data_IF_623052455564
#
_entry.id   IF_623052455564
#
_cell.length_a   1.000
_cell.length_b   1.000
_cell.length_c   1.000
_cell.angle_alpha   90.00
_cell.angle_beta   90.00
_cell.angle_gamma   90.00
#
_symmetry.space_group_name_H-M   'P 1'
#
loop_
_entity.id
_entity.type
_entity.pdbx_description
1 polymer ?
#
# COMPACT_ATOMS: atom_id res chain seq x y z
N UNK A 1 -78.12 38.38 -3.64
CA UNK A 1 -77.16 37.58 -2.34
C UNK A 1 -76.53 36.51 -2.78
N UNK A 2 -74.99 36.84 -3.12
CA UNK A 2 -74.45 35.73 -3.74
C UNK A 2 -73.42 35.06 -2.51
N UNK A 3 -73.95 34.14 -2.04
CA UNK A 3 -73.29 33.15 -1.14
C UNK A 3 -72.12 32.29 -1.36
N UNK A 4 -70.56 33.00 -1.43
CA UNK A 4 -69.43 32.39 -1.72
C UNK A 4 -69.31 31.37 -0.38
N UNK A 5 -69.08 30.06 -0.96
CA UNK A 5 -68.55 28.80 -0.42
C UNK A 5 -66.86 28.44 -0.33
N UNK A 6 -66.51 29.27 0.88
CA UNK A 6 -64.95 28.70 0.99
C UNK A 6 -64.41 27.00 1.09
N UNK A 7 -63.73 26.77 0.00
CA UNK A 7 -63.49 25.02 0.48
C UNK A 7 -62.40 25.27 0.82
N UNK A 8 -61.97 24.71 2.35
CA UNK A 8 -60.88 24.87 2.83
C UNK A 8 -60.19 23.38 2.60
N UNK A 9 -58.92 23.28 1.93
CA UNK A 9 -58.12 22.07 1.80
C UNK A 9 -57.03 22.09 2.88
N UNK A 10 -57.45 20.96 3.48
CA UNK A 10 -56.19 20.30 4.40
C UNK A 10 -55.38 19.53 3.76
N UNK A 11 -54.46 20.01 3.46
CA UNK A 11 -52.74 19.65 3.30
C UNK A 11 -52.29 18.36 4.27
N UNK A 12 -52.98 17.02 4.17
CA UNK A 12 -52.27 16.28 5.38
C UNK A 12 -50.92 15.71 4.82
N UNK A 13 -49.84 17.32 5.74
CA UNK A 13 -48.59 16.21 4.94
C UNK A 13 -47.86 15.16 6.43
N UNK A 14 -48.08 13.99 5.66
CA UNK A 14 -47.96 13.03 6.34
C UNK A 14 -46.29 12.90 6.16
N UNK A 15 -46.20 13.07 7.48
CA UNK A 15 -43.99 12.52 7.88
C UNK A 15 -43.90 11.49 7.99
N UNK A 16 -43.46 10.71 6.72
CA UNK A 16 -42.89 9.68 6.55
C UNK A 16 -41.76 9.47 7.35
N UNK A 17 -41.67 9.01 8.35
CA UNK A 17 -40.72 8.49 9.58
C UNK A 17 -40.27 7.10 8.43
N UNK A 18 -39.14 7.70 7.49
CA UNK A 18 -38.07 6.36 6.97
C UNK A 18 -37.44 6.24 8.34
N UNK A 19 -37.82 4.89 8.98
CA UNK A 19 -36.48 4.68 10.29
C UNK A 19 -34.79 4.30 9.40
N UNK A 20 -34.55 5.01 10.09
CA UNK A 20 -32.88 4.67 9.28
C UNK A 20 -32.79 2.98 9.78
N UNK A 21 -32.54 2.30 8.60
CA UNK A 21 -32.48 0.99 9.22
C UNK A 21 -30.66 1.01 9.73
N UNK A 22 -30.46 0.38 10.32
CA UNK A 22 -29.65 0.37 11.38
C UNK A 22 -28.51 -0.67 10.62
N UNK A 23 -27.50 -0.06 10.53
CA UNK A 23 -25.95 -0.42 9.87
C UNK A 23 -25.65 -1.25 10.82
N UNK A 24 -24.99 -2.33 10.33
CA UNK A 24 -24.39 -3.14 11.25
C UNK A 24 -22.94 -3.15 10.77
N UNK A 25 -21.71 -3.66 11.93
CA UNK A 25 -20.57 -3.70 11.31
C UNK A 25 -20.55 -5.16 10.75
N UNK A 26 -20.15 -5.21 9.71
CA UNK A 26 -19.89 -6.33 9.04
C UNK A 26 -18.06 -6.64 8.43
N UNK A 27 -17.37 -7.81 8.87
CA UNK A 27 -15.95 -7.81 8.78
C UNK A 27 -15.86 -9.37 8.01
N UNK A 28 -14.92 -9.59 6.85
CA UNK A 28 -14.10 -10.31 6.08
C UNK A 28 -12.63 -10.27 6.45
N UNK A 29 -12.76 -11.31 6.26
CA UNK A 29 -11.27 -11.61 6.22
C UNK A 29 -10.47 -12.74 5.37
N UNK A 30 -9.21 -12.94 5.03
CA UNK A 30 -8.98 -14.22 4.33
C UNK A 30 -7.91 -13.93 4.25
N UNK A 31 -6.88 -14.62 2.98
CA UNK A 31 -5.80 -14.45 2.49
C UNK A 31 -5.50 -14.42 1.26
N UNK A 32 -4.43 -13.05 1.15
CA UNK A 32 -3.98 -12.91 -0.56
C UNK A 32 -2.66 -12.80 -0.27
N UNK A 33 -1.82 -12.42 -1.78
CA UNK A 33 -0.69 -11.90 -1.85
C UNK A 33 0.39 -12.25 -1.20
N UNK A 34 0.51 -13.48 -0.44
CA UNK A 34 1.14 -14.00 0.39
C UNK A 34 0.88 -13.51 2.07
N UNK A 35 -0.21 -12.82 2.41
CA UNK A 35 -0.60 -12.22 3.53
C UNK A 35 -2.13 -12.83 4.09
N UNK A 36 -2.59 -11.63 4.98
CA UNK A 36 -3.60 -11.68 5.23
C UNK A 36 -4.31 -10.30 4.88
N UNK A 37 -5.64 -10.38 4.86
CA UNK A 37 -6.26 -9.25 4.63
C UNK A 37 -7.53 -9.11 5.98
N UNK A 38 -8.17 -7.88 6.20
CA UNK A 38 -9.02 -7.88 7.55
C UNK A 38 -9.82 -6.53 6.86
N UNK A 39 -10.95 -6.45 6.30
CA UNK A 39 -11.79 -5.44 6.03
C UNK A 39 -13.01 -5.46 6.84
N UNK A 40 -13.53 -3.98 7.20
CA UNK A 40 -14.42 -3.71 8.42
C UNK A 40 -15.14 -2.85 7.91
N UNK A 41 -16.41 -2.67 7.81
CA UNK A 41 -17.32 -1.88 7.39
C UNK A 41 -18.62 -1.89 7.58
N UNK A 42 -19.07 -0.71 7.90
CA UNK A 42 -20.68 -0.59 8.15
C UNK A 42 -21.79 -0.74 6.83
N UNK A 43 -22.74 -1.87 6.85
CA UNK A 43 -23.43 -1.98 6.17
C UNK A 43 -24.75 -2.30 6.22
N UNK A 44 -26.01 -1.80 5.57
CA UNK A 44 -27.48 -2.80 5.83
C UNK A 44 -27.26 -4.15 4.98
N UNK A 45 -27.09 -5.12 6.53
CA UNK A 45 -26.80 -6.80 6.42
C UNK A 45 -26.06 -7.25 4.84
N UNK A 46 -25.58 -6.37 3.94
CA UNK A 46 -25.10 -6.44 2.70
C UNK A 46 -23.13 -6.97 3.21
N UNK A 47 -22.94 -8.44 2.53
CA UNK A 47 -21.55 -8.95 2.93
C UNK A 47 -20.58 -8.66 1.37
N UNK A 48 -19.97 -8.52 1.58
CA UNK A 48 -19.32 -8.39 -0.11
C UNK A 48 -18.13 -9.55 0.05
N UNK A 49 -18.04 -10.35 0.76
CA UNK A 49 -16.69 -11.71 0.76
C UNK A 49 -16.60 -12.01 -0.16
N UNK A 50 -17.50 -12.30 -1.59
CA UNK A 50 -17.01 -13.24 -2.44
C UNK A 50 -16.94 -11.95 -3.66
N UNK A 51 -16.95 -10.55 -3.77
CA UNK A 51 -16.88 -9.88 -4.81
C UNK A 51 -15.27 -9.05 -4.07
N UNK A 52 -14.85 -9.16 -2.80
CA UNK A 52 -13.39 -8.89 -2.04
C UNK A 52 -12.44 -10.10 -2.85
N UNK A 53 -13.12 -11.56 -2.49
CA UNK A 53 -12.04 -12.58 -3.22
C UNK A 53 -12.01 -12.26 -4.48
N UNK A 54 -13.29 -11.94 -5.12
CA UNK A 54 -12.97 -11.96 -7.01
C UNK A 54 -12.17 -10.78 -7.06
N UNK A 55 -12.48 -9.66 -6.61
CA UNK A 55 -11.30 -8.26 -7.11
C UNK A 55 -9.66 -9.30 -6.67
N UNK A 56 -9.53 -9.43 -5.65
CA UNK A 56 -7.89 -9.65 -5.01
C UNK A 56 -7.23 -10.98 -6.15
N UNK A 57 -8.63 -12.10 -6.44
CA UNK A 57 -8.21 -13.11 -8.02
C UNK A 57 -7.81 -12.49 -8.95
N UNK A 58 -8.06 -11.24 -9.34
CA UNK A 58 -8.14 -10.43 -10.91
C UNK A 58 -6.82 -9.67 -10.12
N UNK A 59 -6.49 -8.84 -9.39
CA UNK A 59 -5.40 -8.42 -8.84
C UNK A 59 -3.84 -9.43 -9.32
N UNK A 60 -3.96 -11.03 -8.58
CA UNK A 60 -3.42 -11.13 -9.14
C UNK A 60 -2.91 -11.86 -10.14
N UNK A 61 -4.35 -12.22 -11.02
CA UNK A 61 -3.89 -12.51 -12.54
C UNK A 61 -3.10 -11.37 -13.59
N UNK A 62 -3.63 -10.06 -12.64
CA UNK A 62 -2.86 -8.51 -13.70
C UNK A 62 -1.41 -8.83 -12.75
N UNK A 63 -0.99 -8.85 -11.70
CA UNK A 63 0.05 -8.06 -11.02
C UNK A 63 1.00 -9.31 -10.31
N UNK A 64 0.79 -10.19 -10.07
CA UNK A 64 1.36 -11.56 -9.41
C UNK A 64 2.67 -11.61 -10.13
N UNK A 65 3.94 -11.66 -9.59
CA UNK A 65 5.00 -12.05 -10.43
C UNK A 65 5.38 -13.95 -9.69
N UNK A 66 4.59 -13.78 -8.77
CA UNK A 66 4.28 -15.85 -8.38
C UNK A 66 3.63 -16.54 -9.42
N UNK A 67 2.27 -15.54 -9.64
CA UNK A 67 1.95 -16.34 -10.45
C UNK A 67 2.34 -16.46 -12.43
N UNK A 68 2.35 -17.70 -12.69
CA UNK A 68 3.25 -18.08 -13.49
C UNK A 68 2.03 -17.32 -14.84
N UNK A 69 0.96 -17.20 -14.64
CA UNK A 69 -0.45 -17.22 -15.95
C UNK A 69 -0.78 -15.66 -15.66
N UNK A 70 -0.04 -14.90 -14.71
CA UNK A 70 -0.55 -13.45 -15.12
C UNK A 70 0.36 -12.06 -15.93
N UNK A 71 -0.38 -11.22 -16.04
CA UNK A 71 0.04 -10.57 -17.19
C UNK A 71 1.25 -9.94 -16.63
N UNK A 72 1.78 -9.39 -15.40
CA UNK A 72 2.95 -9.53 -15.27
C UNK A 72 4.17 -9.98 -15.73
N UNK A 73 3.90 -11.54 -15.94
CA UNK A 73 4.67 -13.10 -15.39
C UNK A 73 4.85 -13.04 -17.19
N UNK A 74 3.97 -12.62 -18.45
CA UNK A 74 3.52 -12.78 -19.50
C UNK A 74 5.13 -11.61 -20.18
N UNK A 75 4.76 -10.52 -19.57
CA UNK A 75 5.77 -9.06 -19.49
C UNK A 75 6.85 -9.62 -19.78
N UNK A 76 7.14 -10.07 -18.52
CA UNK A 76 8.75 -10.52 -17.86
C UNK A 76 8.86 -11.50 -18.52
N UNK A 77 8.27 -12.50 -19.63
CA UNK A 77 8.82 -13.26 -20.50
C UNK A 77 8.99 -12.93 -21.64
N UNK A 78 8.93 -11.46 -22.50
CA UNK A 78 8.64 -10.77 -23.44
C UNK A 78 7.51 -11.35 -24.27
N UNK A 79 6.71 -11.72 -23.83
CA UNK A 79 5.28 -12.12 -24.62
C UNK A 79 5.04 -10.99 -25.19
N UNK A 80 4.15 -11.05 -26.01
CA UNK A 80 3.31 -9.77 -27.09
C UNK A 80 2.02 -10.28 -26.27
N UNK A 81 2.26 -9.36 -25.25
CA UNK A 81 -0.01 -9.76 -24.55
C UNK A 81 -0.26 -7.88 -24.07
N UNK A 82 -1.36 -8.02 -24.08
CA UNK A 82 -2.11 -6.85 -23.92
C UNK A 82 -2.25 -6.89 -22.48
N UNK A 83 -1.88 -5.30 -21.41
CA UNK A 83 -2.49 -5.49 -20.36
C UNK A 83 -3.77 -4.80 -20.37
N UNK A 84 -4.30 -4.65 -19.16
CA UNK A 84 -5.22 -4.49 -18.48
C UNK A 84 -5.08 -3.51 -17.83
N UNK A 85 -7.12 -2.79 -17.20
CA UNK A 85 -6.32 -1.53 -16.26
C UNK A 85 -6.27 -1.53 -15.27
N UNK A 86 -6.00 -2.77 -14.38
CA UNK A 86 -5.46 -2.93 -13.22
C UNK A 86 -3.62 -2.46 -13.24
N UNK A 87 -3.21 -3.44 -14.42
CA UNK A 87 -1.48 -3.39 -14.59
C UNK A 87 -1.66 -1.81 -14.78
N UNK A 88 -2.24 -0.96 -15.71
CA UNK A 88 -2.24 0.14 -16.42
C UNK A 88 -2.02 1.27 -14.99
N UNK A 89 -3.02 1.02 -14.17
CA UNK A 89 -3.07 1.89 -13.15
C UNK A 89 -1.67 1.98 -12.21
N UNK A 90 -1.54 0.58 -12.13
CA UNK A 90 -0.05 0.37 -11.01
C UNK A 90 1.15 0.84 -12.01
N UNK A 91 1.21 0.63 -13.02
CA UNK A 91 1.99 1.31 -13.89
C UNK A 91 2.61 2.53 -13.77
N UNK A 92 1.41 3.12 -14.14
CA UNK A 92 1.70 4.40 -13.84
C UNK A 92 1.63 5.40 -12.61
N UNK A 93 1.45 4.75 -11.68
CA UNK A 93 1.15 5.19 -10.36
C UNK A 93 2.68 4.67 -9.99
N UNK A 94 3.45 3.82 -10.58
CA UNK A 94 5.03 3.11 -10.25
C UNK A 94 6.06 4.20 -10.69
N UNK A 95 5.75 4.78 -12.03
CA UNK A 95 6.52 5.32 -12.87
C UNK A 95 6.65 6.99 -12.00
N UNK A 96 5.08 7.51 -11.98
CA UNK A 96 5.15 8.79 -10.44
C UNK A 96 6.03 8.31 -9.70
N UNK A 97 5.88 7.56 -8.93
CA UNK A 97 6.67 7.51 -7.34
C UNK A 97 8.24 7.68 -7.64
N UNK A 98 8.58 6.64 -8.70
CA UNK A 98 10.26 6.49 -9.84
C UNK A 98 10.35 8.24 -9.63
N UNK A 99 9.89 9.18 -10.67
CA UNK A 99 10.26 10.49 -10.86
C UNK A 99 10.07 10.76 -9.77
N UNK A 100 8.89 11.17 -8.95
CA UNK A 100 9.15 11.91 -7.78
C UNK A 100 10.15 11.68 -6.34
N UNK A 101 10.73 10.41 -6.51
CA UNK A 101 12.04 9.47 -4.99
C UNK A 101 13.01 10.27 -6.53
N UNK A 102 12.99 10.37 -7.07
CA UNK A 102 14.66 10.55 -8.43
C UNK A 102 15.24 8.76 -8.48
N UNK A 103 14.15 7.84 -8.53
CA UNK A 103 14.28 6.56 -8.68
C UNK A 103 14.53 5.54 -7.20
N UNK A 104 14.48 6.28 -5.91
CA UNK A 104 14.27 5.50 -4.75
C UNK A 104 13.55 4.33 -4.69
N UNK A 105 12.16 4.53 -5.53
CA UNK A 105 11.32 3.75 -5.94
C UNK A 105 11.60 3.33 -7.54
N UNK A 106 11.80 1.92 -7.55
CA UNK A 106 11.95 1.49 -9.22
C UNK A 106 11.46 -0.16 -9.13
N UNK A 107 9.84 0.31 -9.96
CA UNK A 107 9.25 -1.35 -10.54
C UNK A 107 10.20 -2.19 -11.33
N UNK A 108 11.59 -1.92 -11.54
CA UNK A 108 12.82 -2.60 -12.54
C UNK A 108 13.74 -3.70 -11.11
N UNK A 109 13.19 -3.20 -10.35
CA UNK A 109 13.97 -3.90 -9.36
C UNK A 109 13.84 -5.58 -9.41
N UNK A 110 13.83 -6.02 -9.62
CA UNK A 110 13.67 -7.90 -9.64
C UNK A 110 14.58 -8.13 -9.64
N UNK A 111 15.59 -8.01 -11.22
CA UNK A 111 16.91 -8.85 -11.34
C UNK A 111 17.50 -8.91 -9.91
N UNK A 112 17.76 -8.05 -8.95
CA UNK A 112 18.53 -7.83 -7.49
C UNK A 112 17.93 -8.13 -6.56
N UNK A 113 16.41 -8.07 -6.60
CA UNK A 113 15.55 -8.84 -5.49
C UNK A 113 15.63 -10.11 -5.61
N UNK A 114 15.71 -11.07 -7.05
CA UNK A 114 15.68 -12.78 -7.10
C UNK A 114 17.46 -12.87 -7.03
N UNK A 115 17.99 -12.16 -6.97
CA UNK A 115 19.57 -12.47 -6.86
C UNK A 115 19.93 -12.84 -5.64
N UNK A 116 19.26 -11.78 -4.17
CA UNK A 116 19.07 -11.16 -3.36
C UNK A 116 18.29 -12.83 -2.37
N UNK A 117 17.73 -13.45 -3.65
CA UNK A 117 16.81 -14.76 -2.68
C UNK A 117 15.07 -13.95 -2.39
N UNK A 118 14.83 -12.73 -2.38
CA UNK A 118 13.63 -12.61 -1.70
C UNK A 118 12.49 -12.40 -2.74
N UNK A 119 12.63 -12.63 -4.02
CA UNK A 119 11.75 -13.09 -5.37
C UNK A 119 11.29 -14.32 -5.29
N UNK A 120 10.70 -14.60 -6.50
CA UNK A 120 10.63 -16.62 -6.48
C UNK A 120 11.72 -17.14 -7.09
N UNK A 121 12.55 -16.71 -6.75
CA UNK A 121 13.83 -17.71 -7.39
C UNK A 121 15.02 -17.88 -6.32
N UNK A 122 15.53 -19.00 -6.29
CA UNK A 122 16.31 -19.42 -5.29
C UNK A 122 17.62 -18.46 -5.05
N UNK A 123 18.27 -17.78 -3.61
CA UNK A 123 19.30 -17.36 -3.69
C UNK A 123 20.50 -17.28 -4.48
N UNK A 124 21.50 -16.82 -4.88
CA UNK A 124 22.79 -16.84 -5.55
C UNK A 124 23.54 -16.66 -4.64
N UNK A 125 24.85 -17.16 -5.13
CA UNK A 125 25.74 -16.39 -3.78
C UNK A 125 26.17 -15.44 -4.21
N UNK A 126 26.79 -13.94 -3.10
CA UNK A 126 27.22 -12.71 -3.49
C UNK A 126 28.38 -12.77 -3.86
N UNK A 127 27.88 -12.12 -5.24
CA UNK A 127 28.91 -11.88 -6.15
C UNK A 127 28.87 -10.31 -6.56
N UNK A 128 30.22 -9.23 -6.17
CA UNK A 128 29.74 -7.93 -6.33
C UNK A 128 29.89 -7.64 -7.67
N UNK A 129 30.78 -8.46 -8.64
CA UNK A 129 30.38 -8.23 -10.13
C UNK A 129 29.13 -8.31 -10.72
N UNK A 130 28.67 -9.46 -10.28
CA UNK A 130 27.27 -9.60 -10.69
C UNK A 130 26.53 -8.33 -10.43
N UNK A 131 26.38 -8.45 -8.88
CA UNK A 131 25.19 -6.89 -8.65
C UNK A 131 25.63 -6.07 -9.79
N UNK A 132 26.61 -5.76 -9.38
CA UNK A 132 27.16 -4.72 -10.48
C UNK A 132 26.12 -4.63 -12.12
N UNK A 133 26.33 -5.41 -12.41
CA UNK A 133 26.10 -6.33 -14.19
C UNK A 133 24.25 -6.26 -13.76
N UNK A 134 23.64 -6.64 -12.19
CA UNK A 134 22.43 -6.63 -12.25
C UNK A 134 21.92 -4.81 -11.83
N UNK A 135 22.45 -3.89 -11.67
CA UNK A 135 21.79 -2.67 -11.14
C UNK A 135 22.04 -2.05 -12.79
N UNK A 136 22.75 -2.19 -13.79
CA UNK A 136 22.78 -1.96 -15.21
C UNK A 136 21.63 -2.39 -16.02
N UNK A 137 20.48 -3.57 -15.49
CA UNK A 137 18.93 -3.67 -15.63
C UNK A 137 17.94 -2.97 -15.25
N UNK A 138 18.51 -2.14 -13.76
CA UNK A 138 17.56 -1.41 -13.03
C UNK A 138 17.19 -0.28 -14.06
N UNK A 139 16.07 0.11 -13.85
CA UNK A 139 15.68 1.88 -14.30
C UNK A 139 14.12 2.25 -15.20
N UNK A 140 13.55 2.69 -14.72
CA UNK A 140 12.10 2.88 -15.21
C UNK A 140 12.00 3.64 -16.10
N UNK A 141 13.00 3.78 -16.47
CA UNK A 141 12.73 5.20 -17.58
C UNK A 141 13.02 4.83 -18.92
N UNK A 142 13.37 3.27 -19.09
CA UNK A 142 13.23 2.76 -20.38
C UNK A 142 11.86 2.00 -20.37
N UNK A 143 11.22 2.24 -19.67
CA UNK A 143 9.26 1.83 -19.80
C UNK A 143 8.98 2.44 -20.26
N UNK A 144 8.00 1.86 -21.11
CA UNK A 144 6.86 2.59 -21.66
C UNK A 144 5.68 2.21 -21.72
N UNK A 145 4.34 2.57 -21.58
CA UNK A 145 2.95 2.08 -21.99
C UNK A 145 2.47 2.90 -23.05
N UNK A 146 2.11 2.06 -24.24
CA UNK A 146 1.19 2.68 -25.04
C UNK A 146 0.18 1.76 -25.68
N UNK A 147 -1.27 1.84 -25.89
CA UNK A 147 -2.04 0.96 -26.33
C UNK A 147 -2.25 -0.28 -25.64
N UNK A 148 -2.22 -0.12 -24.42
CA UNK A 148 -2.19 -1.33 -23.46
C UNK A 148 -1.04 -2.09 -23.72
N UNK A 149 -0.15 -1.70 -24.41
CA UNK A 149 1.21 -2.69 -24.16
C UNK A 149 2.36 -2.15 -23.59
N UNK A 150 3.46 -2.57 -22.95
CA UNK A 150 4.46 -2.15 -22.19
C UNK A 150 5.81 -2.59 -23.42
N UNK A 151 6.28 -1.91 -23.76
CA UNK A 151 7.30 -1.49 -24.45
C UNK A 151 8.54 -1.90 -23.27
N UNK A 152 9.76 -2.65 -23.64
CA UNK A 152 11.36 -2.57 -22.39
C UNK A 152 11.91 -3.15 -22.89
N UNK A 153 13.18 -2.85 -22.29
CA UNK A 153 14.40 -3.94 -22.91
C UNK A 153 14.24 -5.02 -22.83
N UNK A 154 14.52 -6.61 -23.22
CA UNK A 154 14.16 -7.65 -23.28
C UNK A 154 14.96 -8.13 -21.69
N UNK A 155 15.58 -7.42 -21.13
CA UNK A 155 16.69 -8.05 -19.83
C UNK A 155 15.65 -7.64 -18.85
N UNK A 156 14.67 -6.07 -18.89
CA UNK A 156 14.29 -5.59 -17.90
C UNK A 156 13.09 -6.55 -17.75
N UNK A 157 12.88 -6.56 -15.97
CA UNK A 157 12.04 -7.13 -14.96
C UNK A 157 11.29 -6.32 -14.83
N UNK A 158 9.85 -6.53 -14.62
CA UNK A 158 8.91 -5.33 -13.57
C UNK A 158 8.60 -6.28 -12.66
N UNK A 159 8.46 -5.60 -10.95
CA UNK A 159 8.04 -5.89 -10.34
C UNK A 159 7.26 -5.14 -9.52
N UNK A 160 5.87 -5.34 -8.93
CA UNK A 160 4.80 -4.37 -8.15
C UNK A 160 4.75 -4.61 -6.90
N UNK A 161 5.59 -5.58 -6.63
CA UNK A 161 5.26 -5.93 -4.68
C UNK A 161 5.82 -4.65 -3.40
N UNK A 162 6.18 -3.69 -4.07
CA UNK A 162 6.36 -2.99 -3.20
C UNK A 162 5.37 -1.58 -3.72
N UNK A 163 4.30 -1.90 -4.16
CA UNK A 163 2.99 -1.34 -4.34
C UNK A 163 1.90 -0.96 -4.85
N UNK A 164 1.73 -2.91 -4.81
CA UNK A 164 0.67 -3.56 -5.05
C UNK A 164 -0.42 -4.14 -4.49
N UNK A 165 0.32 -3.67 -3.12
CA UNK A 165 -0.99 -4.69 -1.44
C UNK A 165 -1.43 -3.08 -1.16
N UNK A 166 -0.87 -1.77 -1.24
CA UNK A 166 -1.40 -0.42 -1.09
C UNK A 166 -3.05 -0.26 -2.19
N UNK A 167 -2.18 -0.89 -3.81
CA UNK A 167 -3.29 -0.49 -4.70
C UNK A 167 -4.55 -1.50 -4.59
N UNK A 168 -3.99 -2.57 -4.08
CA UNK A 168 -5.01 -3.70 -3.67
C UNK A 168 -6.08 -3.15 -2.70
N UNK A 169 -5.69 -2.34 -1.79
CA UNK A 169 -6.40 -1.77 -0.43
C UNK A 169 -7.23 -0.46 -0.90
N UNK A 170 -6.74 -0.11 -2.20
CA UNK A 170 -7.64 1.25 -2.83
C UNK A 170 -8.33 0.86 -3.50
N UNK A 171 -8.34 -0.09 -4.50
CA UNK A 171 -9.61 -0.84 -5.45
C UNK A 171 -10.09 -1.60 -4.49
N UNK A 172 -9.93 -2.46 -3.40
CA UNK A 172 -11.48 -2.74 -2.75
C UNK A 172 -12.17 -1.58 -2.05
N UNK A 173 -11.30 -0.07 -1.33
CA UNK A 173 -11.96 0.72 -0.53
C UNK A 173 -12.86 1.53 -1.70
N UNK A 174 -12.32 1.73 -2.90
CA UNK A 174 -13.10 2.18 -3.94
C UNK A 174 -14.47 1.61 -4.53
N UNK A 175 -14.53 -0.21 -4.33
CA UNK A 175 -15.56 -0.79 -4.42
C UNK A 175 -16.80 -0.65 -3.45
N UNK A 176 -16.48 -0.70 -2.24
CA UNK A 176 -16.59 -0.21 -1.12
C UNK A 176 -17.79 0.83 -1.67
N UNK A 177 -17.05 2.20 -1.81
CA UNK A 177 -17.43 3.38 -2.04
C UNK A 177 -18.92 2.94 -2.84
N UNK A 178 -18.41 2.86 -4.04
CA UNK A 178 -18.95 2.43 -5.07
C UNK A 178 -20.48 1.88 -4.57
N UNK A 179 -20.17 0.86 -3.67
CA UNK A 179 -21.83 0.34 -2.67
C UNK A 179 -22.39 1.20 -1.86
N UNK A 180 -21.92 2.45 -1.94
CA UNK A 180 -22.44 3.20 -1.21
C UNK A 180 -22.14 2.82 0.59
N UNK A 181 -20.68 2.38 0.89
CA UNK A 181 -20.21 2.13 2.20
C UNK A 181 -19.16 3.49 2.80
N UNK A 182 -19.88 4.04 3.33
CA UNK A 182 -18.72 5.17 3.92
C UNK A 182 -18.38 5.18 5.16
N UNK A 183 -18.46 4.13 5.81
CA UNK A 183 -17.43 3.85 7.26
C UNK A 183 -17.04 2.24 6.93
N UNK A 184 -15.89 2.40 6.74
CA UNK A 184 -14.78 1.33 6.81
C UNK A 184 -13.13 1.34 7.41
N UNK A 185 -12.95 0.21 7.43
CA UNK A 185 -11.10 0.15 7.60
C UNK A 185 -11.03 -1.18 6.16
N UNK A 186 -9.81 -0.93 5.43
CA UNK A 186 -9.94 -1.96 4.78
C UNK A 186 -8.16 -2.28 4.93
N UNK A 187 -7.64 -3.40 5.18
CA UNK A 187 -6.17 -3.79 5.90
C UNK A 187 -6.00 -5.18 4.85
N UNK A 188 -4.71 -4.75 4.06
CA UNK A 188 -4.02 -6.28 3.16
C UNK A 188 -2.46 -5.94 4.05
N UNK A 189 -2.06 -6.95 4.81
CA UNK A 189 -0.45 -7.27 5.26
C UNK A 189 0.00 -6.18 5.48
N UNK A 190 -0.46 -5.17 6.50
CA UNK A 190 -0.30 -4.19 7.20
C UNK A 190 -0.29 -2.53 6.07
N UNK A 191 -0.67 -2.67 5.08
CA UNK A 191 -1.12 -1.26 4.25
C UNK A 191 -3.03 -1.30 4.68
N UNK A 192 -3.13 -0.38 4.92
CA UNK A 192 -4.21 0.44 5.54
C UNK A 192 -5.28 1.59 4.87
N UNK A 193 -6.55 1.52 4.23
CA UNK A 193 -7.14 2.51 4.49
C UNK A 193 -8.60 2.95 5.23
N UNK A 194 -8.85 3.60 5.47
CA UNK A 194 -9.90 4.28 6.34
C UNK A 194 -10.91 5.03 5.68
N UNK A 195 -12.41 4.92 5.87
CA UNK A 195 -12.98 6.04 5.58
C UNK A 195 -14.23 6.28 7.00
N UNK A 196 -14.31 7.99 7.22
CA UNK A 196 -15.61 7.92 8.03
C UNK A 196 -15.34 7.60 9.73
N UNK A 197 -15.96 6.83 10.26
CA UNK A 197 -16.26 6.72 11.52
C UNK A 197 -16.35 5.09 11.74
N UNK A 198 -15.63 4.49 13.27
CA UNK A 198 -15.95 2.71 13.84
C UNK A 198 -17.81 2.95 13.74
N UNK A 199 -18.11 1.58 14.07
CA UNK A 199 -19.09 1.54 15.03
C UNK A 199 -19.54 1.73 16.32
N UNK A 200 -18.50 2.69 16.97
CA UNK A 200 -18.40 3.29 18.26
C UNK A 200 -18.78 5.04 17.66
N UNK A 201 -18.51 5.16 16.75
CA UNK A 201 -18.80 6.80 15.66
C UNK A 201 -17.48 6.90 16.35
N UNK A 202 -16.33 6.80 16.42
CA UNK A 202 -14.78 7.30 16.54
C UNK A 202 -13.62 7.19 15.91
N UNK A 203 -12.59 7.58 15.53
CA UNK A 203 -11.60 7.34 14.59
C UNK A 203 -11.50 6.05 14.72
N UNK A 204 -11.15 5.41 13.26
CA UNK A 204 -10.21 3.89 13.61
C UNK A 204 -8.74 4.03 14.03
N UNK A 205 -8.70 3.05 14.83
CA UNK A 205 -7.46 3.07 15.55
C UNK A 205 -6.81 2.15 14.99
N UNK A 206 -5.23 2.47 14.78
CA UNK A 206 -3.93 1.69 13.75
C UNK A 206 -3.12 1.12 14.42
N UNK A 207 -2.67 0.26 14.63
CA UNK A 207 -1.47 0.28 15.44
C UNK A 207 -0.30 0.18 14.45
N UNK A 208 0.71 0.45 15.20
CA UNK A 208 2.16 0.44 13.89
C UNK A 208 3.19 -0.53 15.12
N UNK A 209 3.38 -1.73 14.85
CA UNK A 209 4.29 -2.47 15.32
C UNK A 209 5.49 -2.34 15.70
N UNK A 210 5.92 -2.78 16.95
CA UNK A 210 7.39 -2.39 17.79
C UNK A 210 8.22 -3.19 16.70
N UNK A 211 9.19 -2.87 15.97
CA UNK A 211 10.40 -4.00 15.57
C UNK A 211 11.08 -4.44 16.36
N UNK A 212 11.06 -4.41 17.65
CA UNK A 212 12.57 -5.00 18.29
C UNK A 212 11.51 -5.93 19.06
N UNK A 213 10.36 -6.13 18.73
CA UNK A 213 9.38 -7.35 19.74
C UNK A 213 8.13 -7.46 18.95
N UNK A 214 8.78 -8.12 17.53
CA UNK A 214 8.27 -8.75 16.20
C UNK A 214 7.21 -9.76 16.33
N UNK A 215 7.74 -11.02 17.44
CA UNK A 215 7.19 -11.96 17.91
C UNK A 215 5.90 -11.73 19.09
N UNK A 216 6.17 -10.93 19.39
CA UNK A 216 5.00 -10.55 20.80
C UNK A 216 3.63 -9.60 20.46
N UNK A 217 3.87 -9.57 19.32
CA UNK A 217 2.42 -8.53 18.86
C UNK A 217 2.64 -7.26 19.69
N UNK A 218 3.45 -6.51 20.28
CA UNK A 218 3.50 -5.49 20.80
C UNK A 218 3.37 -4.13 19.73
N UNK A 219 2.85 -3.30 20.38
CA UNK A 219 2.35 -2.37 19.60
C UNK A 219 3.51 -0.94 19.42
N UNK A 220 4.39 -0.74 18.88
CA UNK A 220 5.58 1.10 19.41
C UNK A 220 4.31 1.88 19.08
N UNK A 221 3.17 2.32 18.75
CA UNK A 221 2.41 3.69 18.98
C UNK A 221 0.76 2.84 18.25
N UNK A 222 0.07 3.71 18.80
CA UNK A 222 -1.47 3.59 18.24
C UNK A 222 -1.51 5.09 17.62
N UNK A 223 -2.52 5.13 16.86
CA UNK A 223 -2.72 6.00 15.53
C UNK A 223 -4.11 5.97 15.24
N UNK A 224 -4.59 7.17 15.23
CA UNK A 224 -5.98 7.65 14.98
C UNK A 224 -6.36 8.25 13.20
N UNK A 225 -6.95 7.49 12.43
CA UNK A 225 -6.99 7.91 11.12
C UNK A 225 -8.41 8.08 10.95
N UNK A 226 -8.90 9.06 9.96
CA UNK A 226 -10.18 9.44 8.95
C UNK A 226 -9.50 9.96 7.75
N UNK A 227 -10.42 9.20 6.97
CA UNK A 227 -10.36 9.49 5.49
C UNK A 227 -8.69 9.39 4.95
N UNK A 228 -7.94 8.75 5.74
CA UNK A 228 -6.75 8.64 5.18
C UNK A 228 -6.24 7.23 4.98
N UNK A 229 -5.23 7.11 4.36
CA UNK A 229 -4.23 5.72 4.24
C UNK A 229 -2.84 5.46 4.95
N UNK A 230 -2.55 4.37 5.27
CA UNK A 230 -1.19 4.56 6.13
C UNK A 230 -0.39 2.76 5.36
N UNK A 231 0.75 2.99 5.01
CA UNK A 231 1.37 1.92 4.48
C UNK A 231 2.86 1.75 5.51
N UNK A 232 3.04 0.66 5.84
CA UNK A 232 4.32 0.42 6.72
C UNK A 232 5.17 -0.51 5.60
N UNK A 233 6.76 0.14 5.31
CA UNK A 233 7.56 -1.03 5.21
C UNK A 233 8.66 -1.26 6.43
N UNK A 234 9.36 -2.33 6.54
CA UNK A 234 10.31 -2.21 7.76
C UNK A 234 10.89 -3.37 7.34
N UNK A 235 12.67 -3.04 7.74
CA UNK A 235 13.49 -4.26 7.29
C UNK A 235 13.88 -5.71 8.31
N UNK A 236 12.86 -5.44 9.38
CA UNK A 236 12.80 -6.40 10.59
C UNK A 236 11.80 -7.56 9.97
N UNK A 237 11.17 -7.48 8.74
CA UNK A 237 9.80 -8.55 8.69
C UNK A 237 10.40 -9.85 7.91
N UNK A 238 11.10 -9.27 6.65
CA UNK A 238 11.50 -10.42 5.64
C UNK A 238 13.54 -9.83 5.33
N UNK A 239 13.91 -10.78 6.31
CA UNK A 239 15.40 -10.69 6.11
C UNK A 239 15.84 -12.18 6.38
N UNK A 240 17.38 -12.44 5.81
CA UNK A 240 18.22 -13.14 6.38
C UNK A 240 19.53 -13.18 6.73
N UNK A 241 20.10 -13.85 7.73
CA UNK A 241 20.99 -13.97 8.12
C UNK A 241 22.55 -14.52 7.49
N UNK A 242 23.29 -14.52 6.96
CA UNK A 242 24.82 -14.82 6.83
C UNK A 242 26.11 -14.43 7.28
N UNK A 243 27.30 -15.20 7.63
CA UNK A 243 28.03 -14.52 8.21
C UNK A 243 28.42 -13.49 8.87
N UNK A 244 26.74 -13.46 10.24
CA UNK A 244 26.26 -12.69 10.82
C UNK A 244 25.86 -11.16 10.39
N UNK A 245 25.74 -11.01 8.92
CA UNK A 245 25.21 -9.94 8.60
C UNK A 245 24.05 -10.28 8.37
N UNK A 246 23.44 -8.85 8.52
CA UNK A 246 21.99 -8.95 8.41
C UNK A 246 21.39 -8.53 7.08
N UNK A 247 20.53 -8.92 6.05
CA UNK A 247 20.02 -9.01 4.64
C UNK A 247 18.65 -8.70 4.66
N UNK A 248 18.20 -7.44 4.41
CA UNK A 248 16.85 -7.23 4.39
C UNK A 248 16.61 -7.42 3.04
N UNK A 249 15.15 -7.31 3.07
CA UNK A 249 14.87 -7.24 1.49
C UNK A 249 14.62 -6.64 1.09
N UNK A 250 14.48 -5.03 1.07
CA UNK A 250 14.43 -3.90 0.65
C UNK A 250 15.57 -3.60 0.10
N UNK A 251 15.76 -3.47 -1.53
CA UNK A 251 17.41 -3.52 -2.16
C UNK A 251 16.91 -1.69 -2.68
N UNK A 252 18.81 -1.37 -2.52
CA UNK A 252 19.04 -0.10 -3.10
C UNK A 252 19.72 -0.45 -4.56
N UNK A 253 18.11 0.30 -5.46
CA UNK A 253 18.25 0.47 -6.74
C UNK A 253 19.80 0.89 -7.40
N UNK A 254 20.66 1.74 -6.87
CA UNK A 254 21.43 2.59 -7.30
C UNK A 254 22.81 1.07 -7.01
N UNK A 255 22.80 0.96 -5.78
CA UNK A 255 24.04 -0.13 -5.36
C UNK A 255 23.80 -1.36 -5.38
N UNK A 256 22.62 -1.91 -6.02
CA UNK A 256 22.12 -3.02 -5.63
C UNK A 256 22.22 -4.20 -4.68
N UNK A 257 22.67 -3.12 -3.92
CA UNK A 257 22.53 -3.97 -2.09
C UNK A 257 21.49 -3.81 -1.13
N UNK A 258 21.30 -4.35 -0.01
CA UNK A 258 19.94 -3.91 0.69
C UNK A 258 20.92 -3.00 1.80
N UNK A 259 19.35 -2.05 1.93
CA UNK A 259 19.63 -0.81 2.12
C UNK A 259 20.49 -0.29 3.85
N UNK A 260 21.74 0.20 3.00
CA UNK A 260 22.13 0.01 4.95
C UNK A 260 21.77 1.30 5.51
N UNK A 261 20.77 1.31 6.08
CA UNK A 261 20.71 2.40 7.12
C UNK A 261 20.39 2.03 8.30
N UNK A 262 20.09 2.84 9.41
CA UNK A 262 19.77 2.51 10.43
C UNK A 262 17.78 2.35 10.79
N UNK A 263 17.37 2.88 9.92
CA UNK A 263 15.67 2.60 9.35
C UNK A 263 15.51 0.96 10.08
N UNK A 264 14.58 1.02 10.78
CA UNK A 264 13.64 0.31 11.17
C UNK A 264 12.28 -0.62 10.64
N UNK A 265 11.50 0.64 10.85
CA UNK A 265 11.02 0.65 9.91
C UNK A 265 10.34 2.39 9.47
N UNK A 266 9.60 2.35 8.31
CA UNK A 266 9.05 3.52 7.83
C UNK A 266 7.13 3.76 7.83
N UNK A 267 6.45 4.47 8.53
CA UNK A 267 5.28 4.65 8.01
C UNK A 267 5.00 5.96 7.62
N UNK A 268 3.73 5.35 6.41
CA UNK A 268 3.98 6.33 5.63
C UNK A 268 1.81 6.57 5.41
N UNK A 269 1.50 8.27 5.68
CA UNK A 269 0.09 8.25 5.67
C UNK A 269 -0.23 9.15 4.20
N UNK A 270 -0.93 9.36 3.15
CA UNK A 270 -1.52 9.70 2.55
C UNK A 270 -2.36 9.52 2.20
N UNK A 271 -3.45 10.22 0.97
CA UNK A 271 -4.93 10.03 0.66
C UNK A 271 -4.93 8.62 -0.07
N UNK A 272 -3.91 8.27 -0.90
CA UNK A 272 -4.09 6.55 -1.41
C UNK A 272 -2.85 6.24 -0.95
N UNK A 273 -3.41 4.87 -0.76
CA UNK A 273 -2.75 3.64 -0.14
C UNK A 273 -1.50 2.72 -1.44
N UNK A 274 -1.96 3.04 -2.22
CA UNK A 274 -0.99 2.68 -3.61
C UNK A 274 0.13 3.50 -2.86
N UNK A 275 0.34 5.06 -2.98
CA UNK A 275 1.34 6.33 -2.98
C UNK A 275 1.73 5.65 -1.54
N UNK A 276 1.33 5.40 -0.34
CA UNK A 276 2.02 5.79 0.71
C UNK A 276 2.47 4.22 0.82
N UNK A 277 2.39 3.14 0.06
CA UNK A 277 3.35 1.50 -0.01
C UNK A 277 4.23 2.32 -0.68
N UNK A 278 4.18 2.77 -1.54
CA UNK A 278 5.37 2.99 -2.57
C UNK A 278 6.17 3.97 -1.88
N UNK A 279 6.11 4.81 -1.53
CA UNK A 279 7.06 5.92 -0.62
C UNK A 279 7.08 5.24 0.38
N UNK A 280 6.69 4.74 1.59
CA UNK A 280 7.68 3.66 2.55
C UNK A 280 8.37 3.09 1.97
N UNK A 281 8.20 2.09 1.14
CA UNK A 281 9.45 1.52 0.42
C UNK A 281 10.89 2.45 0.06
N UNK A 282 10.49 3.71 -0.77
CA UNK A 282 11.26 4.31 -1.27
C UNK A 282 12.03 5.40 0.34
N UNK A 283 11.30 5.43 0.87
CA UNK A 283 11.77 6.12 2.24
C UNK A 283 12.92 5.53 3.54
N UNK A 284 12.86 4.03 2.96
CA UNK A 284 13.50 2.98 3.91
C UNK A 284 14.68 3.27 2.80
N UNK A 285 15.08 3.45 1.52
CA UNK A 285 15.94 3.34 0.60
C UNK A 285 16.72 4.70 1.17
N UNK A 286 15.65 5.84 1.18
CA UNK A 286 16.50 7.11 0.90
C UNK A 286 17.24 7.39 2.15
N UNK A 287 16.62 6.92 3.30
CA UNK A 287 17.22 7.48 5.17
C UNK A 287 16.50 8.63 5.36
N UNK A 288 16.26 8.61 6.44
CA UNK A 288 15.63 10.02 7.52
C UNK A 288 16.11 11.13 6.90
N UNK A 289 17.40 11.80 6.52
CA UNK A 289 17.82 12.90 6.17
C UNK A 289 17.54 13.30 4.61
N UNK A 290 16.94 12.47 3.58
CA UNK A 290 17.19 12.79 2.61
C UNK A 290 15.29 12.79 2.67
N UNK A 291 14.45 12.03 3.36
CA UNK A 291 13.09 11.78 3.86
C UNK A 291 12.39 13.37 4.18
N UNK A 292 13.40 13.81 5.03
CA UNK A 292 12.88 15.25 6.14
C UNK A 292 12.97 16.07 4.03
N UNK A 293 14.19 15.87 3.73
CA UNK A 293 14.09 16.59 2.56
C UNK A 293 13.02 16.98 1.48
N UNK A 294 13.01 15.96 1.27
CA UNK A 294 11.89 15.37 0.28
C UNK A 294 10.39 15.71 0.88
N UNK A 295 9.97 15.63 2.32
CA UNK A 295 9.01 16.10 2.86
C UNK A 295 8.80 17.32 3.14
N UNK A 296 9.81 18.20 2.87
CA UNK A 296 9.40 19.39 2.70
C UNK A 296 8.88 20.34 1.47
N UNK A 297 8.88 19.45 0.32
CA UNK A 297 8.12 20.31 -0.80
C UNK A 297 6.78 18.64 -1.35
N UNK A 298 6.27 18.41 -0.38
CA UNK A 298 5.63 17.49 -0.53
C UNK A 298 4.85 17.10 0.94
N UNK A 299 3.87 18.19 1.61
CA UNK A 299 2.95 18.56 2.65
C UNK A 299 1.85 18.26 2.64
N UNK A 300 1.48 17.04 1.42
CA UNK A 300 0.55 16.23 1.99
C UNK A 300 0.90 14.73 1.82
N UNK A 301 2.48 14.17 2.44
CA UNK A 301 2.61 12.95 3.02
C UNK A 301 2.99 13.35 3.85
N UNK A 302 2.47 13.05 5.25
CA UNK A 302 3.43 12.24 6.48
C UNK A 302 3.89 11.04 6.79
N UNK A 303 4.97 11.38 7.23
CA UNK A 303 5.78 10.31 7.46
C UNK A 303 6.29 9.96 9.10
N UNK A 304 6.51 8.47 9.83
CA UNK A 304 7.13 8.00 10.83
C UNK A 304 7.88 7.03 10.62
N UNK A 305 9.27 7.35 11.42
CA UNK A 305 10.28 6.18 11.27
C UNK A 305 10.83 6.09 13.19
N UNK A 306 10.95 4.52 13.00
CA UNK A 306 11.83 3.94 13.69
C UNK A 306 13.18 3.34 13.63
N UNK A 307 13.50 3.96 14.46
CA UNK A 307 14.91 3.58 14.04
C UNK A 307 16.27 3.34 15.20
N UNK A 308 17.33 2.86 14.79
CA UNK A 308 18.21 2.77 16.03
C UNK A 308 19.07 3.57 16.17
N UNK A 309 19.53 4.28 17.22
CA UNK A 309 21.08 5.36 17.65
C UNK A 309 22.09 4.80 17.25
N UNK A 310 23.41 5.46 17.37
CA UNK A 310 24.54 4.63 17.60
C UNK A 310 24.48 3.87 18.68
N UNK A 311 24.01 4.08 19.91
CA UNK A 311 23.86 3.38 21.09
C UNK A 311 23.34 1.70 21.16
N UNK A 312 22.31 1.84 19.47
CA UNK A 312 21.94 0.81 19.15
C UNK A 312 19.74 0.94 19.54
N UNK A 313 19.63 2.02 20.59
CA UNK A 313 18.11 2.44 21.59
C UNK A 313 17.25 2.66 20.16
N UNK A 314 16.73 2.47 20.72
CA UNK A 314 15.09 2.49 19.90
C UNK A 314 14.87 4.17 19.95
N UNK A 315 14.75 4.57 18.98
CA UNK A 315 14.24 6.47 18.50
C UNK A 315 13.02 6.42 17.77
N UNK A 316 12.62 7.57 17.74
CA UNK A 316 11.92 7.67 16.38
C UNK A 316 11.71 9.10 16.14
N UNK A 317 11.24 9.53 15.16
CA UNK A 317 11.44 10.57 14.12
C UNK A 317 9.67 10.71 13.73
N UNK A 318 9.21 12.07 13.58
CA UNK A 318 7.97 12.35 12.60
C UNK A 318 8.06 13.99 12.27
N UNK A 319 7.23 13.59 10.87
CA UNK A 319 7.22 14.89 9.92
C UNK A 319 6.01 15.98 10.59
N UNK A 320 6.34 16.57 10.52
CA UNK A 320 5.08 18.20 11.31
C UNK A 320 3.88 17.90 11.78
N UNK A 321 3.28 17.40 10.83
CA UNK A 321 1.49 17.43 10.71
C UNK A 321 1.29 15.86 11.19
N UNK A 322 2.31 14.49 11.58
CA UNK A 322 1.98 13.15 12.29
C UNK A 322 1.51 13.35 13.14
N UNK A 323 2.00 14.59 13.97
CA UNK A 323 1.92 14.88 15.66
C UNK A 323 0.23 14.47 15.28
N UNK A 324 -0.76 14.92 14.57
CA UNK A 324 -2.48 14.78 15.20
C UNK A 324 -2.93 13.33 15.01
N UNK A 325 -2.21 12.34 14.23
CA UNK A 325 -2.72 11.29 14.26
C UNK A 325 -2.11 10.36 15.42
N UNK A 326 -1.61 10.69 16.78
CA UNK A 326 -1.51 9.77 17.61
C UNK A 326 -2.87 9.77 18.52
N UNK A 327 -3.03 8.71 19.18
CA UNK A 327 -3.57 8.60 19.78
C UNK A 327 -3.92 9.44 21.29
N UNK A 328 -4.70 10.03 21.09
CA UNK A 328 -4.78 11.03 22.78
C UNK A 328 -5.46 10.25 23.37
#
# INVERSE_FOLDING_TARGET
MKKYSYLVFFLFSSCINVSEEKKVLVKNIGETQGTFYNISYLSHNYNFQNDIDSILKKIDYSLSTYNPESIISAINNNEDIQTDTLFNQVFRKSQYVYHKTGGYFDCTISPLVNFWGFGPYQKERIDSSKISQLVELVGSDELSLLDNRVSKPKSVRIDFNGIAQGYSVDLISLFLEGQGINNYLVEIGGEVRVKGLNSEKKLWRIGVSDPSEVLSGNLHVILTLKDKSLATSGNYRKFYEEDGIKYSHIINPFSGYPAKNKLLSVSVITEDCVLADAYATAFMIMGIEKTKEFLKNNSNIDAYFIYSDDDNLLKSYYSKNFEEYFLN
#
